data_IF_324760192561
#
_entry.id   IF_324760192561
#
_cell.length_a   1.000
_cell.length_b   1.000
_cell.length_c   1.000
_cell.angle_alpha   90.00
_cell.angle_beta   90.00
_cell.angle_gamma   90.00
#
_symmetry.space_group_name_H-M   'P 1'
#
loop_
_entity.id
_entity.type
_entity.pdbx_description
1 polymer ?
#
# COMPACT_ATOMS: atom_id res chain seq x y z
N UNK A 1 27.83 -7.31 -40.72
CA UNK A 1 26.75 -6.43 -40.78
C UNK A 1 26.12 -6.94 -39.18
N UNK A 2 26.63 -5.51 -38.26
CA UNK A 2 25.95 -5.50 -37.41
C UNK A 2 24.20 -5.33 -37.24
N UNK A 3 23.17 -5.79 -37.05
CA UNK A 3 21.90 -5.14 -36.72
C UNK A 3 21.92 -4.37 -36.11
N UNK A 4 21.64 -3.14 -36.88
CA UNK A 4 21.52 -1.86 -36.02
C UNK A 4 20.44 -1.90 -35.22
N UNK A 5 20.71 -1.82 -33.87
CA UNK A 5 19.93 -1.71 -33.18
C UNK A 5 18.52 -0.62 -32.96
N UNK A 6 17.79 -1.01 -33.58
CA UNK A 6 16.43 -0.51 -33.95
C UNK A 6 16.08 0.83 -32.61
N UNK A 7 16.27 2.24 -32.60
CA UNK A 7 15.75 2.72 -31.56
C UNK A 7 14.84 2.61 -31.24
N UNK A 8 14.41 2.21 -29.91
CA UNK A 8 13.17 2.34 -28.85
C UNK A 8 12.33 3.54 -28.97
N UNK A 9 10.98 3.71 -29.62
CA UNK A 9 10.27 4.63 -29.95
C UNK A 9 9.49 4.90 -28.67
N UNK A 10 9.89 6.54 -28.22
CA UNK A 10 8.99 7.13 -27.36
C UNK A 10 7.94 7.92 -27.70
N UNK A 11 6.96 8.11 -26.83
CA UNK A 11 6.01 8.78 -27.09
C UNK A 11 6.12 10.28 -25.83
N UNK A 12 6.02 11.41 -25.85
CA UNK A 12 6.15 12.09 -25.04
C UNK A 12 4.77 12.85 -24.91
N UNK A 13 4.32 12.57 -23.78
CA UNK A 13 2.75 13.80 -23.87
C UNK A 13 2.96 14.80 -22.70
N UNK A 14 3.35 15.79 -23.07
CA UNK A 14 3.37 17.19 -21.92
C UNK A 14 2.09 18.07 -21.74
N UNK A 15 1.76 17.65 -20.63
CA UNK A 15 0.60 18.17 -19.90
C UNK A 15 0.67 19.87 -19.17
N UNK A 16 -0.42 20.38 -18.88
CA UNK A 16 -0.53 21.80 -18.57
C UNK A 16 -0.09 22.10 -17.02
N UNK A 17 1.49 22.17 -16.66
CA UNK A 17 1.25 22.25 -15.29
C UNK A 17 3.04 23.12 -15.24
N UNK A 18 3.49 23.97 -14.24
CA UNK A 18 4.59 24.67 -14.13
C UNK A 18 5.93 23.62 -14.53
N UNK A 19 5.89 22.50 -14.43
CA UNK A 19 7.04 21.54 -14.94
C UNK A 19 7.04 21.49 -16.21
N UNK A 20 6.15 21.52 -17.42
CA UNK A 20 6.24 21.32 -18.72
C UNK A 20 7.63 22.33 -18.84
N UNK A 21 8.28 23.28 -18.41
CA UNK A 21 9.40 23.98 -18.82
C UNK A 21 10.38 22.95 -18.26
N UNK A 22 10.46 21.86 -17.82
CA UNK A 22 11.72 20.96 -17.96
C UNK A 22 11.10 19.64 -19.42
N UNK A 23 10.41 20.07 -19.79
CA UNK A 23 10.01 19.11 -21.01
C UNK A 23 10.95 19.25 -22.01
N UNK A 24 11.46 20.39 -22.56
CA UNK A 24 12.62 20.09 -23.32
C UNK A 24 14.50 19.46 -22.95
N UNK A 25 14.29 19.79 -21.74
CA UNK A 25 15.87 18.85 -20.91
C UNK A 25 15.27 17.63 -21.12
N UNK A 26 14.08 17.39 -20.84
CA UNK A 26 13.85 15.75 -20.90
C UNK A 26 14.05 15.34 -22.06
N UNK A 27 13.15 15.69 -22.96
CA UNK A 27 13.39 15.31 -24.64
C UNK A 27 15.03 15.34 -24.61
N UNK A 28 15.27 16.08 -24.62
CA UNK A 28 17.05 15.80 -25.00
C UNK A 28 17.73 14.61 -23.99
N UNK A 29 17.17 14.24 -22.29
CA UNK A 29 17.75 13.50 -21.75
C UNK A 29 17.55 11.87 -22.50
N UNK A 30 16.21 12.02 -23.12
CA UNK A 30 15.33 10.90 -23.62
C UNK A 30 15.94 10.19 -24.97
N UNK A 31 16.54 11.16 -25.88
CA UNK A 31 17.68 11.04 -27.11
C UNK A 31 19.05 10.50 -26.83
N UNK A 32 19.26 11.44 -25.84
CA UNK A 32 20.51 10.68 -25.18
C UNK A 32 20.72 8.91 -24.20
N UNK A 33 19.36 8.79 -24.25
CA UNK A 33 18.92 7.41 -23.83
C UNK A 33 18.81 6.29 -24.39
N UNK A 34 18.77 6.71 -25.83
CA UNK A 34 18.55 6.67 -26.57
C UNK A 34 16.84 5.90 -27.17
N UNK A 35 16.11 7.01 -27.02
CA UNK A 35 14.83 6.95 -27.56
C UNK A 35 14.53 7.62 -28.41
N UNK A 36 14.00 7.42 -30.14
CA UNK A 36 13.46 8.26 -30.58
C UNK A 36 12.38 8.77 -29.93
N UNK A 37 12.01 9.82 -30.00
CA UNK A 37 11.43 10.74 -29.50
C UNK A 37 10.15 11.72 -30.78
N UNK A 38 8.91 10.95 -29.97
CA UNK A 38 8.00 12.09 -30.38
C UNK A 38 7.11 13.09 -29.79
N UNK A 39 6.71 14.20 -29.43
CA UNK A 39 5.89 14.80 -28.71
C UNK A 39 4.61 15.09 -29.08
N UNK A 40 3.45 14.71 -28.03
CA UNK A 40 2.14 15.75 -27.76
C UNK A 40 2.26 16.58 -26.51
N UNK A 41 1.82 17.62 -27.21
CA UNK A 41 1.64 18.87 -26.18
C UNK A 41 0.21 19.17 -25.55
N UNK A 42 -0.57 19.13 -24.96
CA UNK A 42 -1.76 19.36 -24.47
C UNK A 42 -1.40 21.08 -24.64
N UNK A 43 -2.68 21.99 -24.82
CA UNK A 43 -3.06 23.53 -25.65
C UNK A 43 -2.76 23.88 -24.00
N UNK A 44 -3.12 23.30 -22.79
CA UNK A 44 -2.22 23.86 -21.31
C UNK A 44 -1.28 23.81 -21.26
N UNK A 45 -0.39 22.80 -21.81
CA UNK A 45 1.19 22.84 -21.65
C UNK A 45 1.94 24.07 -22.37
N UNK A 46 1.35 24.08 -23.56
CA UNK A 46 2.12 25.28 -24.51
C UNK A 46 1.93 26.39 -23.94
N UNK A 47 0.91 26.88 -22.60
CA UNK A 47 0.88 28.34 -22.22
C UNK A 47 2.26 27.64 -21.43
N UNK A 48 3.15 27.08 -21.15
CA UNK A 48 4.31 26.63 -20.46
C UNK A 48 5.33 26.60 -20.70
N UNK A 49 5.59 25.84 -22.01
CA UNK A 49 6.76 25.87 -22.98
C UNK A 49 6.00 25.75 -24.65
N UNK A 50 6.66 26.31 -25.16
CA UNK A 50 6.55 26.62 -26.73
C UNK A 50 6.20 25.34 -27.56
N UNK A 51 5.37 24.91 -28.41
CA UNK A 51 5.67 24.07 -29.65
C UNK A 51 6.77 24.49 -30.00
N UNK A 52 7.42 25.29 -31.13
CA UNK A 52 8.64 25.63 -31.25
C UNK A 52 9.66 24.90 -30.66
N UNK A 53 9.84 25.07 -29.22
CA UNK A 53 11.54 25.04 -28.28
C UNK A 53 11.28 23.04 -28.38
N UNK A 54 9.84 22.42 -28.36
CA UNK A 54 9.62 21.05 -28.45
C UNK A 54 9.96 20.54 -29.42
N UNK A 55 9.92 20.68 -30.68
CA UNK A 55 9.91 20.81 -31.87
C UNK A 55 11.68 20.52 -32.10
N UNK A 56 12.05 21.54 -31.78
CA UNK A 56 13.57 21.92 -32.09
C UNK A 56 14.50 20.99 -31.41
N UNK A 57 13.89 20.60 -30.24
CA UNK A 57 14.75 19.01 -29.13
C UNK A 57 14.38 18.44 -29.56
N UNK A 58 13.21 17.62 -30.13
CA UNK A 58 13.07 16.50 -30.77
C UNK A 58 13.17 16.32 -32.01
N UNK A 59 13.54 17.06 -33.11
CA UNK A 59 13.50 17.27 -34.34
C UNK A 59 12.77 17.19 -35.52
N UNK A 60 11.23 16.88 -34.69
CA UNK A 60 10.26 16.29 -35.57
C UNK A 60 8.54 17.29 -34.78
N UNK A 61 7.69 17.96 -35.60
CA UNK A 61 6.97 18.47 -35.61
C UNK A 61 6.08 17.50 -34.33
N UNK A 62 5.48 18.60 -33.32
CA UNK A 62 4.85 18.40 -32.24
C UNK A 62 3.89 18.19 -32.66
N UNK A 63 2.56 17.50 -31.78
CA UNK A 63 1.45 16.72 -32.32
C UNK A 63 0.63 17.72 -31.23
N UNK A 64 -0.80 18.42 -31.28
CA UNK A 64 -1.47 19.18 -30.71
C UNK A 64 -2.82 19.32 -30.61
N UNK A 65 -3.56 19.06 -31.95
CA UNK A 65 -4.92 18.39 -32.14
C UNK A 65 -5.09 17.43 -32.32
N UNK A 66 -6.58 16.62 -31.97
CA UNK A 66 -7.03 15.84 -32.49
C UNK A 66 -7.06 15.65 -33.71
N UNK A 67 -8.31 16.67 -34.50
CA UNK A 67 -8.56 16.97 -35.31
C UNK A 67 -7.95 18.14 -36.16
N UNK A 68 -6.54 17.54 -37.31
CA UNK A 68 -5.84 17.94 -38.37
C UNK A 68 -6.02 18.05 -39.26
N UNK A 69 -6.59 18.87 -40.06
CA UNK A 69 -6.81 18.68 -40.95
C UNK A 69 -5.57 18.91 -41.85
N UNK A 70 -4.54 19.03 -41.69
CA UNK A 70 -3.57 18.28 -42.61
C UNK A 70 -2.88 17.00 -42.83
N UNK A 71 -3.46 16.07 -41.85
CA UNK A 71 -3.70 14.74 -41.78
C UNK A 71 -4.74 13.37 -41.64
N UNK A 72 -5.94 14.42 -42.18
CA UNK A 72 -7.07 13.37 -42.13
C UNK A 72 -7.10 12.78 -43.37
N UNK A 73 -5.96 12.16 -43.85
CA UNK A 73 -5.79 10.84 -44.96
C UNK A 73 -5.99 10.13 -44.34
N UNK A 74 -5.15 9.64 -42.77
CA UNK A 74 -5.18 8.34 -41.67
C UNK A 74 -5.91 8.67 -40.81
N UNK A 75 -6.04 7.39 -39.87
CA UNK A 75 -6.68 8.04 -38.53
C UNK A 75 -5.59 8.12 -37.91
N UNK A 76 -5.23 9.49 -37.33
CA UNK A 76 -3.96 10.13 -37.18
C UNK A 76 -3.69 10.10 -35.60
N UNK A 77 -4.44 9.45 -35.00
CA UNK A 77 -4.49 9.66 -33.64
C UNK A 77 -4.04 7.56 -33.09
N UNK A 78 -4.87 7.31 -34.04
CA UNK A 78 -4.15 5.65 -34.01
C UNK A 78 -2.57 5.37 -34.42
N UNK A 79 -2.75 5.82 -35.76
CA UNK A 79 -1.06 5.82 -36.15
C UNK A 79 -0.39 6.28 -34.80
N UNK A 80 -0.86 7.30 -34.60
CA UNK A 80 -0.02 7.58 -33.00
C UNK A 80 0.02 7.40 -31.55
N UNK A 81 -0.76 5.93 -31.36
CA UNK A 81 -1.31 5.82 -30.40
C UNK A 81 -0.47 4.21 -30.62
N UNK A 82 -0.50 3.51 -31.90
CA UNK A 82 0.37 2.38 -32.39
C UNK A 82 1.98 2.59 -32.35
N UNK A 83 2.27 3.70 -32.69
CA UNK A 83 3.71 3.75 -32.92
C UNK A 83 4.67 3.74 -32.13
N UNK A 84 4.36 4.05 -30.36
CA UNK A 84 5.27 3.80 -29.57
C UNK A 84 5.69 2.40 -29.29
N UNK A 85 6.75 2.45 -28.28
CA UNK A 85 7.16 1.18 -27.37
C UNK A 85 7.10 1.64 -26.08
N UNK A 86 6.92 2.85 -25.84
CA UNK A 86 7.00 3.12 -24.27
C UNK A 86 5.85 4.56 -24.63
N UNK A 87 4.94 4.93 -23.80
CA UNK A 87 4.49 6.48 -23.39
C UNK A 87 4.62 7.18 -22.44
N UNK A 88 5.57 7.84 -22.30
CA UNK A 88 5.43 8.82 -20.96
C UNK A 88 4.74 10.07 -20.72
N UNK A 89 4.07 10.04 -19.57
CA UNK A 89 3.28 11.13 -19.25
C UNK A 89 3.94 12.43 -18.37
N UNK A 90 4.24 13.62 -19.04
CA UNK A 90 5.60 14.32 -18.29
C UNK A 90 5.61 16.31 -18.45
N UNK A 91 4.94 16.84 -17.47
CA UNK A 91 4.55 16.41 -16.37
C UNK A 91 2.77 15.53 -16.54
N UNK A 92 2.84 14.79 -15.85
CA UNK A 92 1.37 14.14 -15.15
C UNK A 92 0.68 15.33 -14.22
N UNK A 93 -0.07 15.92 -14.80
CA UNK A 93 -1.24 16.93 -13.96
C UNK A 93 -2.64 15.87 -13.29
N UNK A 94 -3.01 16.40 -12.11
CA UNK A 94 -4.04 15.76 -11.45
C UNK A 94 -5.04 15.81 -12.84
N UNK A 95 -5.19 16.86 -13.31
CA UNK A 95 -6.19 16.79 -14.35
C UNK A 95 -6.44 15.94 -15.61
N UNK A 96 -4.68 15.93 -16.12
CA UNK A 96 -4.41 14.38 -17.24
C UNK A 96 -4.74 13.33 -16.66
N UNK A 97 -4.71 13.20 -15.31
CA UNK A 97 -4.72 11.46 -14.25
C UNK A 97 -6.11 11.64 -14.28
N UNK A 98 -6.66 12.38 -14.18
CA UNK A 98 -8.39 12.32 -13.71
C UNK A 98 -9.16 12.12 -14.66
N UNK A 99 -8.46 12.47 -16.23
CA UNK A 99 -9.29 12.17 -17.75
C UNK A 99 -8.87 10.99 -18.15
N UNK A 100 -8.01 10.94 -18.00
CA UNK A 100 -7.46 9.04 -18.29
C UNK A 100 -7.85 8.02 -17.12
N UNK A 101 -7.77 8.10 -15.84
CA UNK A 101 -8.39 7.43 -14.80
C UNK A 101 -10.01 7.07 -15.27
N UNK A 102 -10.75 8.52 -15.90
CA UNK A 102 -12.06 7.90 -16.04
C UNK A 102 -12.63 7.81 -17.55
N UNK A 103 -11.39 7.38 -18.57
CA UNK A 103 -11.50 7.20 -19.66
C UNK A 103 -12.05 8.12 -20.74
N UNK A 104 -11.64 9.50 -20.48
CA UNK A 104 -12.08 10.62 -21.36
C UNK A 104 -11.19 10.70 -22.46
N UNK A 105 -12.05 10.98 -24.06
CA UNK A 105 -10.67 10.92 -25.14
C UNK A 105 -11.43 12.07 -25.73
N UNK A 106 -11.50 12.98 -25.33
CA UNK A 106 -11.73 14.05 -25.36
C UNK A 106 -10.42 15.32 -26.10
N UNK A 107 -9.40 15.22 -26.03
CA UNK A 107 -8.35 15.79 -26.69
C UNK A 107 -6.92 14.40 -27.12
N UNK A 108 -6.05 14.81 -27.97
CA UNK A 108 -5.37 14.22 -28.68
C UNK A 108 -4.48 13.49 -27.73
N UNK A 109 -3.72 13.60 -26.36
CA UNK A 109 -3.44 13.48 -25.49
C UNK A 109 -4.16 11.72 -24.69
N UNK A 110 -5.34 12.72 -24.23
CA UNK A 110 -6.20 11.56 -23.55
C UNK A 110 -7.01 10.67 -24.92
N UNK A 111 -6.91 10.90 -26.25
CA UNK A 111 -7.46 9.97 -27.25
C UNK A 111 -6.29 9.10 -27.26
N UNK A 112 -4.94 9.30 -27.21
CA UNK A 112 -3.93 8.32 -27.51
C UNK A 112 -3.81 7.34 -26.93
N UNK A 113 -4.19 8.14 -25.31
CA UNK A 113 -3.58 7.27 -24.13
C UNK A 113 -4.59 6.18 -23.92
N UNK A 114 -6.16 6.22 -24.35
CA UNK A 114 -7.25 5.07 -24.45
C UNK A 114 -6.64 4.48 -25.35
N UNK A 115 -6.11 4.48 -26.57
CA UNK A 115 -5.55 3.73 -27.79
C UNK A 115 -4.86 2.89 -27.55
N UNK A 116 -3.72 3.30 -27.03
CA UNK A 116 -2.68 2.92 -27.19
C UNK A 116 -2.33 1.34 -26.28
N UNK A 117 -1.84 0.33 -27.12
CA UNK A 117 -1.16 -0.70 -26.04
C UNK A 117 0.14 -0.90 -25.41
N UNK A 118 1.01 0.55 -26.05
CA UNK A 118 1.97 0.53 -25.16
C UNK A 118 2.28 1.06 -23.90
N UNK A 119 3.05 0.64 -22.75
CA UNK A 119 3.09 0.65 -21.42
C UNK A 119 3.22 1.86 -21.17
N UNK A 120 2.75 2.44 -20.45
CA UNK A 120 2.80 4.29 -19.89
C UNK A 120 3.36 4.32 -18.73
N UNK A 121 4.24 5.37 -18.73
CA UNK A 121 4.93 5.81 -17.54
C UNK A 121 4.80 7.15 -17.07
N UNK A 122 4.02 7.06 -16.01
CA UNK A 122 3.54 8.68 -15.77
C UNK A 122 4.64 9.19 -14.78
N UNK A 123 4.60 10.92 -14.87
CA UNK A 123 5.61 11.77 -14.02
C UNK A 123 5.07 12.39 -13.16
N UNK A 124 3.92 12.39 -12.12
CA UNK A 124 3.24 13.11 -11.25
C UNK A 124 4.00 14.64 -11.05
N UNK A 125 3.47 15.70 -11.10
CA UNK A 125 3.35 16.97 -10.67
C UNK A 125 2.64 18.04 -10.53
N UNK A 126 2.62 18.64 -9.09
CA UNK A 126 1.30 19.23 -8.55
C UNK A 126 1.57 19.74 -7.18
N UNK A 127 0.63 20.70 -6.74
CA UNK A 127 0.51 21.12 -5.52
C UNK A 127 0.79 19.81 -4.06
N UNK A 128 1.44 19.81 -3.07
CA UNK A 128 1.26 18.79 -2.20
C UNK A 128 -0.59 18.26 -1.86
N UNK A 129 -1.52 19.22 -1.56
CA UNK A 129 -2.62 19.18 -1.37
C UNK A 129 -3.19 18.31 -2.30
N UNK A 130 -2.85 18.84 -3.72
CA UNK A 130 -3.66 18.00 -4.60
C UNK A 130 -3.11 16.83 -5.14
N UNK A 131 -1.88 16.57 -4.78
CA UNK A 131 -1.29 15.19 -4.56
C UNK A 131 -2.10 14.48 -3.61
N UNK A 132 -2.21 15.00 -2.56
CA UNK A 132 -2.55 14.23 -1.47
C UNK A 132 -4.33 13.91 -1.46
N UNK A 133 -4.95 15.01 -2.41
CA UNK A 133 -6.45 15.27 -2.34
C UNK A 133 -6.83 13.77 -3.03
N UNK A 134 -7.64 13.11 -2.44
CA UNK A 134 -8.10 11.80 -2.17
C UNK A 134 -8.91 11.59 -3.78
N UNK A 135 -9.21 12.30 -4.51
CA UNK A 135 -9.79 11.96 -5.78
C UNK A 135 -8.11 11.84 -6.51
N UNK A 136 -6.81 12.10 -6.37
CA UNK A 136 -6.17 12.26 -7.24
C UNK A 136 -5.53 10.53 -6.85
N UNK A 137 -5.22 10.09 -5.30
CA UNK A 137 -4.78 9.11 -5.09
C UNK A 137 -5.88 7.94 -5.39
N UNK A 138 -7.25 8.24 -5.33
CA UNK A 138 -8.10 7.71 -6.58
C UNK A 138 -7.65 6.73 -8.26
N UNK A 139 -7.62 8.52 -8.28
CA UNK A 139 -6.89 8.18 -9.85
C UNK A 139 -5.72 7.49 -10.21
N UNK A 140 -4.82 7.64 -9.08
CA UNK A 140 -3.46 7.09 -9.25
C UNK A 140 -3.39 5.36 -8.86
N UNK A 141 -4.66 5.03 -7.95
CA UNK A 141 -5.24 3.90 -7.89
C UNK A 141 -4.96 2.95 -8.91
N UNK A 142 -5.98 3.59 -9.52
CA UNK A 142 -7.07 3.25 -10.35
C UNK A 142 -6.10 2.93 -11.81
N UNK A 143 -5.27 3.78 -12.23
CA UNK A 143 -4.23 3.70 -13.38
C UNK A 143 -3.47 2.52 -12.97
N UNK A 144 -2.67 2.65 -11.63
CA UNK A 144 -1.66 1.57 -11.35
C UNK A 144 -2.48 0.29 -11.96
N UNK A 145 -3.97 0.05 -11.00
CA UNK A 145 -4.55 -1.38 -11.51
C UNK A 145 -4.75 -1.91 -12.34
N UNK A 146 -4.57 -0.70 -13.67
CA UNK A 146 -4.66 -0.30 -15.33
C UNK A 146 -3.06 -0.80 -15.66
N UNK A 147 -2.11 -1.17 -15.01
CA UNK A 147 -1.01 -1.45 -15.10
C UNK A 147 0.26 -0.29 -15.50
N UNK A 148 -0.52 1.07 -15.35
CA UNK A 148 0.26 2.45 -15.92
C UNK A 148 1.50 2.58 -14.45
N UNK A 149 2.69 2.44 -15.22
CA UNK A 149 3.90 2.73 -14.34
C UNK A 149 3.92 4.26 -13.48
N UNK A 150 4.39 4.63 -12.93
CA UNK A 150 4.74 5.79 -12.33
C UNK A 150 6.03 6.20 -11.78
N UNK A 151 6.77 7.19 -12.33
CA UNK A 151 7.99 7.70 -11.33
C UNK A 151 7.58 8.99 -10.68
N UNK A 152 8.50 9.17 -9.49
CA UNK A 152 8.05 9.98 -8.45
C UNK A 152 6.41 10.51 -8.11
N UNK A 153 5.89 11.83 -7.49
CA UNK A 153 6.49 13.33 -7.26
C UNK A 153 7.79 12.81 -6.01
N UNK A 154 8.30 13.82 -6.69
CA UNK A 154 9.78 13.97 -5.70
C UNK A 154 9.58 15.13 -4.45
N UNK A 155 10.33 15.44 -3.34
CA UNK A 155 9.97 16.34 -2.14
C UNK A 155 10.58 17.68 -2.19
N UNK A 156 10.34 18.50 -2.36
CA UNK A 156 11.00 19.52 -2.00
C UNK A 156 10.33 21.10 -2.63
N UNK A 157 11.00 22.38 -2.54
CA UNK A 157 9.97 23.64 -2.85
C UNK A 157 9.63 23.27 -4.24
N UNK A 158 8.06 24.18 -4.06
CA UNK A 158 6.96 23.75 -5.11
C UNK A 158 6.79 25.02 -5.66
N UNK A 159 6.43 25.62 -6.62
CA UNK A 159 6.27 27.09 -7.07
C UNK A 159 5.16 28.16 -6.40
N UNK A 160 4.38 27.27 -5.81
CA UNK A 160 3.71 27.85 -4.49
C UNK A 160 4.06 28.27 -3.38
N UNK A 161 5.62 28.43 -3.34
CA UNK A 161 6.21 28.45 -2.16
C UNK A 161 6.05 27.60 -1.25
N UNK A 162 5.46 26.35 -1.09
CA UNK A 162 5.52 25.30 -0.22
C UNK A 162 6.42 24.52 -0.68
N UNK A 163 6.90 23.52 0.82
CA UNK A 163 7.41 22.40 0.57
C UNK A 163 6.94 21.07 0.54
N UNK A 164 6.87 20.26 -0.25
CA UNK A 164 6.51 19.22 0.10
C UNK A 164 6.81 17.84 -1.29
N UNK A 165 5.55 16.97 -0.90
CA UNK A 165 5.93 16.05 -2.08
C UNK A 165 4.86 16.66 -3.29
N UNK A 166 5.01 16.56 -4.23
CA UNK A 166 4.50 16.70 -5.94
C UNK A 166 5.55 17.91 -6.64
N UNK A 167 7.21 17.84 -6.63
CA UNK A 167 7.26 18.21 -7.18
C UNK A 167 7.70 17.01 -8.54
N UNK A 168 7.83 17.47 -9.71
CA UNK A 168 8.47 16.48 -10.94
C UNK A 168 9.66 15.88 -10.82
N UNK A 169 9.93 15.25 -10.69
CA UNK A 169 11.06 13.92 -10.66
C UNK A 169 12.07 14.58 -11.95
N UNK A 170 13.64 14.60 -11.70
CA UNK A 170 14.07 15.39 -12.35
C UNK A 170 14.48 15.03 -13.66
N UNK A 171 14.53 15.50 -14.87
CA UNK A 171 14.59 15.06 -16.33
C UNK A 171 15.80 13.37 -16.51
N UNK A 172 16.82 13.52 -16.04
CA UNK A 172 18.12 12.52 -16.08
C UNK A 172 17.45 11.12 -15.15
N UNK A 173 16.78 11.54 -14.22
CA UNK A 173 16.23 10.09 -13.49
C UNK A 173 14.97 9.78 -14.28
N UNK A 174 13.76 10.73 -14.77
CA UNK A 174 13.09 10.29 -15.28
C UNK A 174 13.43 9.51 -16.92
N UNK A 175 14.66 9.44 -17.16
CA UNK A 175 15.14 9.37 -18.20
C UNK A 175 15.66 8.03 -18.32
N UNK A 176 16.67 7.68 -17.26
CA UNK A 176 16.82 6.76 -17.05
C UNK A 176 15.68 5.56 -16.38
N UNK A 177 14.49 6.24 -15.83
CA UNK A 177 13.47 5.01 -15.16
C UNK A 177 12.83 4.56 -16.66
N UNK A 178 12.31 5.58 -17.90
CA UNK A 178 12.10 5.31 -18.63
C UNK A 178 12.86 4.17 -19.27
N UNK A 179 14.12 4.32 -19.62
CA UNK A 179 14.84 3.24 -19.85
C UNK A 179 14.93 2.07 -19.39
N UNK A 180 14.95 1.76 -18.54
CA UNK A 180 14.90 0.73 -17.74
C UNK A 180 13.45 0.16 -17.77
N UNK A 181 12.01 0.99 -18.08
CA UNK A 181 11.02 0.31 -17.98
C UNK A 181 10.71 -0.27 -19.33
N UNK A 182 11.56 0.41 -20.18
CA UNK A 182 11.25 -0.54 -21.85
C UNK A 182 12.40 -1.64 -21.86
N UNK A 183 13.50 -1.69 -20.98
CA UNK A 183 14.58 -2.69 -21.08
C UNK A 183 13.85 -3.93 -20.05
N UNK A 184 12.87 -3.72 -19.52
CA UNK A 184 12.14 -4.61 -18.36
C UNK A 184 12.81 -4.64 -17.24
N UNK A 185 14.14 -3.86 -16.89
CA UNK A 185 14.80 -3.87 -15.79
C UNK A 185 14.19 -2.67 -14.64
N UNK A 186 14.41 -2.79 -13.22
CA UNK A 186 13.94 -2.12 -12.50
C UNK A 186 15.26 -0.78 -12.23
N UNK A 187 14.19 -0.03 -11.56
CA UNK A 187 15.00 1.38 -11.11
C UNK A 187 14.03 1.71 -10.01
N UNK A 188 15.19 2.57 -8.74
CA UNK A 188 14.24 2.93 -7.78
C UNK A 188 13.16 3.88 -7.39
N UNK A 189 13.54 4.69 -8.45
CA UNK A 189 12.07 5.68 -8.46
C UNK A 189 10.73 5.08 -9.49
N UNK A 190 10.91 4.12 -10.32
CA UNK A 190 9.91 3.56 -10.91
C UNK A 190 9.30 2.84 -9.99
N UNK A 191 7.84 2.80 -10.04
CA UNK A 191 6.85 1.87 -9.69
C UNK A 191 6.05 1.69 -10.86
N UNK A 192 5.76 0.12 -10.56
CA UNK A 192 5.03 -0.49 -12.21
C UNK A 192 3.79 -1.25 -11.61
N UNK A 193 2.58 -0.58 -11.92
CA UNK A 193 1.91 -0.62 -11.88
C UNK A 193 1.40 -2.27 -12.25
N UNK A 194 0.44 -2.73 -11.24
CA UNK A 194 -0.04 -4.38 -11.31
C UNK A 194 -0.65 -4.43 -12.51
N UNK A 195 0.31 -5.26 -13.60
CA UNK A 195 -0.54 -5.62 -14.55
C UNK A 195 -1.39 -6.39 -14.54
N UNK A 196 -2.67 -6.51 -14.51
CA UNK A 196 -3.35 -7.72 -14.53
C UNK A 196 -3.31 -8.54 -15.95
N UNK A 197 -2.57 -9.59 -15.84
CA UNK A 197 -2.01 -10.02 -17.17
C UNK A 197 -3.16 -10.74 -17.87
N UNK A 198 -3.37 -10.38 -19.02
CA UNK A 198 -4.07 -10.56 -20.51
C UNK A 198 -4.84 -11.84 -20.56
N UNK A 199 -5.71 -12.03 -20.18
CA UNK A 199 -6.43 -13.91 -20.44
C UNK A 199 -6.30 -14.50 -18.94
N UNK A 200 -7.33 -14.15 -18.23
CA UNK A 200 -7.90 -15.67 -17.29
C UNK A 200 -7.16 -15.34 -16.14
N UNK A 201 -7.96 -14.54 -14.96
CA UNK A 201 -8.39 -14.69 -13.62
C UNK A 201 -8.80 -13.30 -12.95
N UNK A 202 -10.33 -13.49 -12.41
CA UNK A 202 -10.33 -12.89 -10.89
C UNK A 202 -10.64 -11.32 -11.06
N UNK A 203 -11.81 -10.82 -11.34
CA UNK A 203 -12.29 -9.20 -11.12
C UNK A 203 -11.81 -8.78 -9.74
N UNK A 204 -10.70 -8.04 -9.81
CA UNK A 204 -10.87 -6.77 -8.72
C UNK A 204 -11.38 -5.46 -9.61
N UNK A 205 -12.97 -5.75 -8.94
CA UNK A 205 -13.82 -4.68 -9.32
C UNK A 205 -13.27 -3.28 -8.89
N UNK A 206 -14.16 -2.61 -8.52
CA UNK A 206 -14.20 -1.12 -7.45
C UNK A 206 -14.11 -1.71 -6.47
N UNK A 207 -13.61 -0.89 -5.60
CA UNK A 207 -12.44 -1.58 -4.20
C UNK A 207 -13.98 -2.16 -3.51
N UNK A 208 -13.48 -3.18 -3.69
CA UNK A 208 -14.40 -4.34 -3.10
C UNK A 208 -15.38 -3.75 -1.61
N UNK A 209 -16.39 -4.33 -1.93
CA UNK A 209 -17.59 -3.74 -0.88
C UNK A 209 -18.00 -4.69 -0.23
N UNK A 210 -16.90 -6.02 -0.30
CA UNK A 210 -16.89 -7.19 0.32
C UNK A 210 -17.08 -7.03 2.09
N UNK A 211 -16.59 -5.86 3.02
CA UNK A 211 -17.13 -5.60 3.91
C UNK A 211 -17.66 -4.70 4.62
N UNK A 212 -18.50 -4.40 3.92
CA UNK A 212 -18.95 -3.27 3.66
C UNK A 212 -20.77 -3.40 4.52
N UNK A 213 -20.54 -2.64 5.51
CA UNK A 213 -21.90 -2.92 6.31
C UNK A 213 -20.90 -3.65 7.55
N UNK A 214 -19.81 -4.61 7.52
CA UNK A 214 -19.27 -5.08 8.81
C UNK A 214 -19.07 -4.70 9.64
N UNK A 215 -19.13 -5.11 11.32
CA UNK A 215 -18.81 -4.13 11.72
C UNK A 215 -17.10 -4.54 12.14
N UNK A 216 -16.35 -4.09 12.74
CA UNK A 216 -14.29 -4.67 12.70
C UNK A 216 -14.20 -4.17 13.75
N UNK A 217 -13.57 -5.02 14.48
CA UNK A 217 -12.64 -4.72 15.90
C UNK A 217 -11.19 -5.43 15.70
N UNK A 218 -10.27 -3.93 15.64
CA UNK A 218 -9.13 -4.15 15.55
C UNK A 218 -8.37 -4.26 16.23
N UNK A 219 -7.10 -4.90 16.82
CA UNK A 219 -6.50 -4.35 18.04
C UNK A 219 -4.51 -4.26 17.36
N UNK A 220 -4.02 -3.21 17.78
CA UNK A 220 -3.10 -2.33 17.04
C UNK A 220 -1.69 -2.60 18.10
N UNK A 221 -0.33 -2.46 18.04
CA UNK A 221 1.10 -1.70 19.27
C UNK A 221 1.11 -2.98 20.05
N UNK A 222 2.09 -2.53 20.82
CA UNK A 222 2.21 -3.28 21.85
C UNK A 222 1.46 -3.20 23.21
N UNK A 223 1.59 -3.57 24.29
CA UNK A 223 0.77 -2.97 25.94
C UNK A 223 2.07 -3.27 26.09
N UNK A 224 2.07 -2.38 27.81
CA UNK A 224 3.20 -2.09 28.51
C UNK A 224 2.68 -2.82 29.69
N UNK A 225 3.15 -3.80 30.88
CA UNK A 225 3.47 -4.38 31.93
C UNK A 225 4.14 -3.24 32.53
N UNK A 226 3.38 -2.51 33.60
CA UNK A 226 4.37 -1.35 34.94
C UNK A 226 5.00 -2.55 35.85
N UNK A 227 5.96 -2.19 35.94
CA UNK A 227 6.91 -2.57 36.65
C UNK A 227 6.71 -1.59 37.87
N UNK A 228 7.04 -0.17 38.16
CA UNK A 228 6.93 0.91 39.07
C UNK A 228 5.90 2.08 37.83
N UNK A 229 5.77 2.77 37.99
CA UNK A 229 4.91 4.85 37.23
C UNK A 229 5.85 5.09 36.19
N UNK A 230 7.23 4.64 36.00
CA UNK A 230 8.54 4.77 35.24
C UNK A 230 8.40 3.77 34.39
N UNK A 231 8.80 2.72 35.07
CA UNK A 231 9.36 1.18 34.63
C UNK A 231 8.41 0.57 33.85
N UNK A 232 9.06 0.00 32.46
CA UNK A 232 7.65 -1.23 32.01
C UNK A 232 7.79 -2.45 31.20
N UNK A 233 7.94 -3.52 31.21
CA UNK A 233 7.85 -4.51 30.19
C UNK A 233 6.86 -4.50 29.10
N UNK A 234 7.58 -4.24 27.83
CA UNK A 234 6.97 -3.97 26.26
C UNK A 234 7.42 -5.12 25.44
N UNK A 235 6.62 -5.48 24.06
CA UNK A 235 7.15 -6.18 23.28
C UNK A 235 7.38 -4.71 21.97
N UNK A 236 8.34 -5.07 21.06
CA UNK A 236 8.70 -4.30 20.21
C UNK A 236 7.98 -4.17 18.77
N UNK A 237 6.31 -3.98 19.27
CA UNK A 237 5.59 -3.86 17.97
C UNK A 237 5.25 -2.34 18.00
N UNK A 238 5.34 -2.04 16.08
CA UNK A 238 5.35 -0.79 15.70
C UNK A 238 3.79 -0.37 15.53
N UNK A 239 2.90 -1.04 15.93
CA UNK A 239 1.45 -0.95 15.56
C UNK A 239 1.02 -0.92 13.76
N UNK A 240 1.85 -0.72 13.46
CA UNK A 240 1.68 -0.52 11.65
C UNK A 240 0.59 -1.88 10.91
N UNK A 241 1.01 -2.96 11.23
CA UNK A 241 -0.19 -4.15 10.27
C UNK A 241 -1.27 -4.21 11.11
N UNK A 242 -1.04 -4.03 12.21
CA UNK A 242 -3.01 -3.52 12.76
C UNK A 242 -3.25 -2.16 12.20
N UNK A 243 -3.09 -1.00 12.18
CA UNK A 243 -3.08 0.69 11.55
C UNK A 243 -3.63 -0.41 10.22
N UNK A 244 -2.95 -0.67 8.88
CA UNK A 244 -2.96 -1.34 7.94
C UNK A 244 -3.84 -1.82 7.61
N UNK A 245 -4.21 -2.82 8.86
CA UNK A 245 -5.84 -3.74 8.23
C UNK A 245 -6.92 -2.51 8.64
N UNK A 246 -6.93 -2.19 9.66
CA UNK A 246 -8.00 -1.26 10.09
C UNK A 246 -8.44 -0.12 8.88
N UNK A 247 -7.24 0.33 8.14
CA UNK A 247 -7.19 1.10 6.92
C UNK A 247 -8.01 0.35 6.06
N UNK A 248 -7.40 -0.96 5.43
CA UNK A 248 -8.16 -1.41 4.46
C UNK A 248 -9.47 -2.01 4.74
N UNK A 249 -9.68 -2.22 5.96
CA UNK A 249 -11.25 -2.60 6.18
C UNK A 249 -11.95 -1.11 6.15
N UNK A 250 -11.95 -0.25 6.42
CA UNK A 250 -12.19 0.74 6.52
C UNK A 250 -12.55 1.58 4.63
N UNK A 251 -11.32 1.38 4.20
CA UNK A 251 -11.98 1.51 2.82
C UNK A 251 -12.73 0.23 1.88
N UNK A 252 -12.89 -0.39 2.53
CA UNK A 252 -13.64 -1.74 2.04
C UNK A 252 -15.08 -1.50 2.46
N UNK A 253 -15.88 -0.05 3.13
CA UNK A 253 -16.56 -0.49 3.71
C UNK A 253 -16.88 -0.91 4.72
N UNK A 254 -16.28 -1.36 5.71
CA UNK A 254 -16.62 -1.99 7.50
C UNK A 254 -16.36 -0.24 8.13
N UNK A 255 -17.13 -0.72 9.31
CA UNK A 255 -17.20 -0.04 10.28
C UNK A 255 -16.31 -0.30 11.39
N UNK A 256 -14.90 0.46 11.41
CA UNK A 256 -14.00 -0.09 12.08
C UNK A 256 -13.58 0.40 13.34
N UNK A 257 -13.72 0.18 14.37
CA UNK A 257 -13.32 0.05 16.01
C UNK A 257 -11.97 -0.61 16.10
N UNK A 258 -10.31 0.39 16.16
CA UNK A 258 -9.15 0.06 16.42
C UNK A 258 -9.05 0.38 18.14
N UNK A 259 -8.91 -0.45 18.91
CA UNK A 259 -7.92 -0.45 19.94
C UNK A 259 -6.51 -0.80 20.04
N UNK A 260 -5.96 0.41 20.10
CA UNK A 260 -4.77 0.70 20.26
C UNK A 260 -3.79 0.86 21.56
N UNK A 261 -2.32 -0.21 21.79
CA UNK A 261 -1.73 0.28 22.50
C UNK A 261 -0.75 1.56 21.85
N UNK A 262 0.19 1.72 23.19
CA UNK A 262 0.75 3.20 22.89
C UNK A 262 1.49 3.05 21.50
N UNK A 263 1.23 3.96 20.52
CA UNK A 263 1.99 4.18 19.29
C UNK A 263 1.71 5.49 19.11
N UNK A 264 2.72 6.05 17.79
CA UNK A 264 2.23 7.44 17.21
C UNK A 264 1.74 7.84 16.10
N UNK A 265 1.21 6.62 15.63
CA UNK A 265 0.82 6.59 14.18
C UNK A 265 -0.41 7.36 14.16
N UNK A 266 -0.97 7.97 13.33
CA UNK A 266 -2.16 8.57 13.12
C UNK A 266 -3.54 7.78 12.86
N UNK A 267 -4.62 8.17 13.13
CA UNK A 267 -5.74 7.48 12.91
C UNK A 267 -6.40 7.58 11.78
N UNK A 268 -6.47 6.17 11.06
CA UNK A 268 -6.67 5.93 9.87
C UNK A 268 -8.21 6.55 9.14
N UNK A 269 -8.57 7.01 7.87
CA UNK A 269 -9.71 7.36 7.73
C UNK A 269 -10.72 6.55 7.94
N UNK A 270 -11.81 7.22 8.74
CA UNK A 270 -13.13 6.27 8.73
C UNK A 270 -12.79 5.00 9.53
N UNK A 271 -11.98 4.94 10.41
CA UNK A 271 -11.96 4.10 11.98
C UNK A 271 -11.71 4.78 12.76
N UNK A 272 -12.56 4.59 13.97
CA UNK A 272 -12.65 4.67 15.01
C UNK A 272 -11.67 4.07 16.33
N UNK A 273 -10.62 5.33 16.87
CA UNK A 273 -9.21 4.47 17.72
C UNK A 273 -9.76 5.12 18.79
N UNK A 274 -9.61 3.65 20.09
CA UNK A 274 -9.49 3.76 21.26
C UNK A 274 -7.94 3.38 22.00
N UNK A 275 -7.13 4.59 22.58
CA UNK A 275 -6.18 4.05 22.87
C UNK A 275 -5.82 3.61 24.53
N UNK A 276 -5.36 2.66 24.60
CA UNK A 276 -4.79 1.93 25.41
C UNK A 276 -3.53 1.76 26.21
N UNK A 277 -3.19 1.34 27.01
CA UNK A 277 -1.49 0.96 27.63
C UNK A 277 -1.46 -0.42 27.95
N UNK A 278 -2.41 -0.36 28.67
CA UNK A 278 -2.04 -2.63 29.28
C UNK A 278 -2.90 -3.38 29.08
N UNK A 279 -3.06 -5.14 28.82
CA UNK A 279 -3.59 -5.85 28.62
C UNK A 279 -4.71 -5.63 28.73
N UNK A 280 -5.01 -5.61 30.13
CA UNK A 280 -6.18 -5.32 30.68
C UNK A 280 -7.29 -4.18 30.24
N UNK A 281 -6.83 -3.08 30.38
CA UNK A 281 -7.21 -1.70 29.42
C UNK A 281 -7.91 -2.67 27.95
N UNK A 282 -6.49 -2.87 26.91
CA UNK A 282 -7.13 -3.61 25.97
C UNK A 282 -8.15 -4.55 25.74
N UNK A 283 -7.71 -5.31 26.94
CA UNK A 283 -9.28 -6.20 27.47
C UNK A 283 -10.50 -6.00 26.99
N UNK A 284 -10.79 -4.96 28.36
CA UNK A 284 -11.67 -3.97 28.71
C UNK A 284 -12.39 -3.08 27.65
N UNK A 285 -11.57 -2.65 26.89
CA UNK A 285 -12.26 -1.68 25.36
C UNK A 285 -12.63 -3.10 24.66
N UNK A 286 -12.06 -4.06 24.14
CA UNK A 286 -12.70 -5.05 23.34
C UNK A 286 -14.23 -5.59 23.72
N UNK A 287 -13.72 -6.18 25.10
CA UNK A 287 -15.33 -6.24 25.74
C UNK A 287 -16.34 -5.30 25.81
N UNK A 288 -16.14 -3.76 25.71
CA UNK A 288 -17.48 -2.46 25.68
C UNK A 288 -17.83 -2.60 24.27
N UNK A 289 -16.69 -2.95 22.88
CA UNK A 289 -16.99 -2.84 21.52
C UNK A 289 -17.89 -3.98 20.77
N UNK A 290 -17.24 -5.42 22.03
CA UNK A 290 -18.05 -6.52 21.34
C UNK A 290 -19.26 -6.35 22.05
N UNK A 291 -19.77 -5.65 23.14
CA UNK A 291 -20.95 -5.78 24.10
C UNK A 291 -22.11 -4.44 23.64
N UNK A 292 -21.70 -3.99 22.44
CA UNK A 292 -22.48 -3.20 22.10
C UNK A 292 -22.83 -1.95 22.98
N UNK A 293 -21.42 -1.37 24.03
CA UNK A 293 -21.89 -0.42 25.40
C UNK A 293 -21.75 1.13 24.24
N UNK A 294 -21.31 1.06 23.29
CA UNK A 294 -21.10 1.76 22.23
C UNK A 294 -22.50 2.45 21.64
N UNK A 295 -23.58 1.48 21.91
CA UNK A 295 -24.17 1.66 21.39
C UNK A 295 -24.61 0.50 19.87
N UNK A 296 -23.74 0.02 19.67
CA UNK A 296 -23.82 -0.52 18.38
C UNK A 296 -24.25 -1.49 17.75
N UNK A 297 -24.54 -2.03 16.91
CA UNK A 297 -24.29 -3.43 16.61
C UNK A 297 -23.48 -4.70 17.16
N UNK A 298 -23.58 -5.79 16.90
CA UNK A 298 -22.47 -7.16 17.07
C UNK A 298 -21.39 -6.98 16.30
N UNK A 299 -20.52 -7.10 16.45
CA UNK A 299 -18.66 -7.24 16.21
C UNK A 299 -18.99 -8.43 14.84
N UNK A 300 -19.07 -7.88 13.75
CA UNK A 300 -18.71 -9.64 12.60
C UNK A 300 -17.45 -10.16 12.98
N UNK A 301 -16.49 -9.27 13.05
CA UNK A 301 -15.05 -10.01 12.85
C UNK A 301 -14.46 -8.85 13.98
N UNK A 302 -13.51 -9.93 14.40
CA UNK A 302 -12.50 -9.73 15.13
C UNK A 302 -10.39 -9.87 14.88
N UNK A 303 -10.10 -8.79 14.01
CA UNK A 303 -8.71 -9.24 13.92
C UNK A 303 -7.64 -8.88 15.09
N UNK A 304 -6.82 -9.73 15.78
CA UNK A 304 -6.13 -9.56 16.50
C UNK A 304 -5.01 -9.04 16.40
N UNK A 305 -4.05 -8.26 16.09
CA UNK A 305 -2.74 -7.78 15.99
C UNK A 305 -1.95 -7.33 16.86
N UNK A 306 -2.38 -7.08 18.17
CA UNK A 306 -1.41 -6.30 19.09
C UNK A 306 -0.20 -7.09 19.52
N UNK A 307 0.49 -7.12 20.21
CA UNK A 307 1.58 -7.47 20.85
C UNK A 307 1.71 -7.31 22.47
N UNK A 308 0.75 -7.67 22.84
CA UNK A 308 0.36 -7.70 24.09
C UNK A 308 1.40 -8.67 24.70
N UNK A 309 1.89 -8.24 26.28
CA UNK A 309 3.07 -8.63 27.22
C UNK A 309 2.36 -9.99 27.28
N UNK A 310 3.08 -10.75 27.54
CA UNK A 310 2.63 -12.33 28.10
C UNK A 310 2.86 -12.57 29.91
N UNK A 311 3.97 -11.58 30.67
CA UNK A 311 3.94 -11.63 31.58
C UNK A 311 3.91 -10.19 32.28
N UNK A 312 3.34 -10.21 33.18
CA UNK A 312 2.77 -8.69 34.27
C UNK A 312 2.91 -9.32 35.52
N UNK A 313 3.80 -8.03 36.03
CA UNK A 313 3.95 -8.39 37.94
C UNK A 313 2.25 -8.27 38.00
N UNK A 314 2.54 -9.24 39.40
CA UNK A 314 1.39 -9.80 40.43
C UNK A 314 0.66 -8.23 41.51
N UNK A 315 1.60 -7.51 41.45
CA UNK A 315 1.57 -6.01 42.16
C UNK A 315 2.46 -5.37 41.28
N UNK A 316 2.05 -4.18 40.58
CA UNK A 316 3.45 -3.19 40.36
C UNK A 316 3.41 -2.14 41.81
N UNK A 317 4.70 -1.76 42.04
CA UNK A 317 5.00 -0.73 43.02
C UNK A 317 4.14 0.15 42.31
N UNK A 318 4.29 1.49 43.53
CA UNK A 318 3.37 2.49 43.62
C UNK A 318 4.17 3.82 42.86
N UNK A 319 5.57 3.35 43.63
CA UNK A 319 6.68 4.38 43.67
C UNK A 319 8.25 3.89 42.83
N UNK A 320 8.14 5.17 42.12
CA UNK A 320 9.58 4.41 41.44
C UNK A 320 10.96 3.99 41.95
N UNK A 321 11.15 2.76 41.47
CA UNK A 321 12.08 1.92 42.43
C UNK A 321 13.55 2.46 42.01
N UNK A 322 14.24 3.16 43.24
CA UNK A 322 15.60 3.46 43.24
C UNK A 322 16.70 2.72 42.05
N UNK A 323 17.50 3.30 41.47
CA UNK A 323 18.05 2.55 40.84
C UNK A 323 19.21 1.46 40.57
N UNK A 324 19.45 1.72 42.22
CA UNK A 324 20.52 0.76 42.87
C UNK A 324 20.01 -0.58 43.54
N UNK A 325 18.29 -0.59 43.11
CA UNK A 325 17.63 -1.40 43.94
C UNK A 325 16.82 -2.02 43.01
N UNK A 326 17.01 -1.64 41.39
CA UNK A 326 15.92 -2.24 40.25
C UNK A 326 16.44 -3.44 40.22
N UNK A 327 17.65 -4.18 40.52
CA UNK A 327 17.80 -5.53 40.17
C UNK A 327 17.71 -6.73 41.32
N UNK A 328 17.23 -5.71 42.36
CA UNK A 328 16.89 -6.98 43.42
C UNK A 328 15.41 -7.31 43.56
N UNK A 329 14.77 -5.57 43.09
CA UNK A 329 13.37 -5.24 43.14
C UNK A 329 12.98 -6.43 41.62
N UNK A 330 13.48 -6.62 40.22
CA UNK A 330 12.91 -7.40 39.61
C UNK A 330 13.62 -9.12 40.18
N UNK A 331 14.28 -8.96 40.60
CA UNK A 331 14.54 -10.66 41.13
C UNK A 331 13.79 -11.37 42.54
N UNK A 332 12.96 -10.27 43.38
CA UNK A 332 12.04 -10.53 44.24
C UNK A 332 10.71 -10.05 44.11
N UNK A 333 10.21 -9.78 42.64
CA UNK A 333 8.94 -9.49 42.15
C UNK A 333 8.25 -10.78 41.79
N UNK A 334 7.01 -10.92 42.31
CA UNK A 334 6.26 -12.12 41.65
C UNK A 334 5.39 -11.67 40.19
N UNK A 335 5.82 -12.62 39.40
CA UNK A 335 4.98 -12.89 38.32
C UNK A 335 4.03 -13.76 38.16
N UNK A 336 3.02 -13.19 37.28
CA UNK A 336 1.94 -13.80 36.59
C UNK A 336 1.58 -13.99 34.75
N UNK A 337 0.83 -14.91 34.39
CA UNK A 337 0.48 -14.83 32.89
C UNK A 337 -0.72 -13.66 32.78
N UNK A 338 -0.33 -12.72 31.87
CA UNK A 338 -1.24 -11.93 31.32
C UNK A 338 -2.34 -12.44 30.77
N UNK A 339 -3.68 -12.07 30.54
CA UNK A 339 -4.94 -12.82 30.23
C UNK A 339 -4.71 -12.59 28.82
N UNK A 340 -5.18 -13.80 28.24
CA UNK A 340 -5.21 -13.87 27.01
C UNK A 340 -6.28 -13.71 26.04
N UNK A 341 -6.00 -12.54 25.39
CA UNK A 341 -7.41 -11.30 24.85
C UNK A 341 -7.91 -12.28 23.91
N UNK A 342 -6.82 -12.79 23.20
CA UNK A 342 -8.01 -14.17 22.11
C UNK A 342 -8.79 -15.19 22.26
N UNK A 343 -8.44 -15.62 23.33
CA UNK A 343 -8.69 -17.15 23.56
C UNK A 343 -10.13 -16.41 24.38
N UNK A 344 -10.18 -15.41 25.31
CA UNK A 344 -11.42 -14.58 25.95
C UNK A 344 -12.18 -14.50 24.95
N UNK A 345 -12.10 -13.51 24.19
CA UNK A 345 -13.26 -12.81 23.36
C UNK A 345 -13.89 -14.37 22.53
N UNK A 346 -12.59 -14.97 22.00
CA UNK A 346 -13.14 -16.81 21.27
C UNK A 346 -14.30 -17.22 22.14
N UNK A 347 -13.81 -17.38 23.24
CA UNK A 347 -14.79 -18.28 24.37
C UNK A 347 -15.86 -17.36 24.45
N UNK A 348 -16.57 -16.40 24.70
CA UNK A 348 -17.03 -15.31 24.65
C UNK A 348 -18.12 -14.75 23.89
N UNK A 349 -17.79 -14.63 22.76
CA UNK A 349 -18.32 -14.47 21.20
C UNK A 349 -18.39 -15.07 19.94
N UNK A 350 -17.04 -16.29 20.32
CA UNK A 350 -16.67 -17.15 18.89
C UNK A 350 -18.34 -17.75 18.22
N UNK A 351 -19.48 -18.06 18.39
CA UNK A 351 -20.77 -18.66 17.60
C UNK A 351 -21.53 -17.19 17.14
N UNK A 352 -20.68 -15.94 17.14
CA UNK A 352 -21.23 -14.80 16.11
C UNK A 352 -20.16 -13.97 16.11
N UNK A 353 -18.94 -14.19 16.06
CA UNK A 353 -18.22 -13.34 15.52
C UNK A 353 -16.91 -14.48 15.24
N UNK A 354 -16.53 -13.76 13.76
CA UNK A 354 -15.04 -14.43 13.32
C UNK A 354 -13.86 -13.85 14.06
N UNK A 355 -12.73 -14.45 14.00
CA UNK A 355 -11.49 -14.01 14.42
C UNK A 355 -10.63 -14.28 13.82
N UNK A 356 -9.66 -13.79 13.25
CA UNK A 356 -8.44 -13.37 13.42
C UNK A 356 -7.28 -13.25 14.20
N UNK A 357 -6.40 -14.60 14.70
CA UNK A 357 -5.38 -14.19 15.28
C UNK A 357 -4.00 -13.76 14.83
N UNK A 358 -3.04 -12.76 15.76
CA UNK A 358 -1.47 -13.15 14.78
C UNK A 358 -0.53 -14.12 15.60
N UNK A 359 0.61 -14.66 14.83
CA UNK A 359 1.43 -15.18 15.68
C UNK A 359 3.16 -15.17 14.91
N UNK A 360 3.96 -14.84 15.19
CA UNK A 360 5.25 -14.56 15.25
C UNK A 360 5.98 -16.03 15.76
N UNK A 361 6.71 -16.52 14.87
CA UNK A 361 7.18 -17.62 15.38
C UNK A 361 8.88 -17.33 14.82
N UNK A 362 10.01 -18.16 15.47
CA UNK A 362 10.87 -18.80 14.95
C UNK A 362 11.37 -19.80 14.12
N UNK A 363 12.02 -20.07 13.55
CA UNK A 363 11.86 -20.92 12.74
C UNK A 363 13.71 -20.94 12.05
N UNK A 364 14.42 -21.97 12.59
CA UNK A 364 15.86 -21.68 12.81
C UNK A 364 16.24 -22.22 11.01
N UNK A 365 16.94 -21.88 10.26
CA UNK A 365 17.37 -21.67 8.96
C UNK A 365 17.99 -22.52 8.01
N UNK A 366 18.07 -23.95 8.99
CA UNK A 366 18.73 -25.13 8.38
C UNK A 366 18.18 -25.82 7.43
N UNK A 367 16.48 -25.61 6.63
CA UNK A 367 15.67 -26.00 5.79
C UNK A 367 15.14 -25.28 4.41
N UNK A 368 14.89 -25.66 3.64
CA UNK A 368 14.46 -25.20 2.02
C UNK A 368 13.03 -24.55 2.50
N UNK A 369 12.46 -23.33 2.21
CA UNK A 369 11.50 -22.92 1.95
C UNK A 369 10.26 -23.46 2.17
N UNK A 370 10.15 -24.34 1.16
CA UNK A 370 8.87 -25.27 1.73
C UNK A 370 9.10 -26.17 3.10
N UNK A 371 10.01 -26.43 3.92
CA UNK A 371 10.23 -26.95 5.43
C UNK A 371 9.70 -26.01 6.10
N UNK A 372 10.66 -25.09 5.91
CA UNK A 372 10.07 -23.56 7.01
C UNK A 372 8.75 -23.44 6.83
N UNK A 373 7.70 -23.32 5.58
CA UNK A 373 6.40 -22.93 5.44
C UNK A 373 5.86 -24.35 6.36
N UNK A 374 5.88 -25.79 5.94
CA UNK A 374 5.63 -26.55 6.88
C UNK A 374 5.48 -26.20 8.33
N UNK A 375 6.75 -25.92 8.59
CA UNK A 375 6.76 -25.94 10.28
C UNK A 375 6.45 -24.53 10.56
N UNK A 376 6.03 -23.56 9.91
CA UNK A 376 4.76 -22.37 10.62
C UNK A 376 3.24 -23.21 9.97
N UNK A 377 3.31 -23.70 9.36
CA UNK A 377 1.73 -24.29 9.48
C UNK A 377 1.69 -24.98 10.41
N UNK A 378 2.54 -26.10 10.60
CA UNK A 378 2.66 -26.81 12.14
C UNK A 378 2.10 -25.75 13.39
N UNK A 379 3.14 -25.14 13.68
CA UNK A 379 3.33 -24.14 14.68
C UNK A 379 1.78 -23.21 14.79
N UNK A 380 1.71 -22.73 13.69
CA UNK A 380 0.41 -22.15 13.77
C UNK A 380 -0.95 -22.86 13.73
N UNK A 381 -1.23 -23.70 13.19
CA UNK A 381 -2.29 -24.65 13.31
C UNK A 381 -2.33 -24.85 15.12
N UNK A 382 -1.30 -25.72 15.78
CA UNK A 382 -1.31 -25.50 17.19
C UNK A 382 -1.83 -24.34 17.94
N UNK A 383 -1.26 -23.76 17.52
CA UNK A 383 -1.54 -22.34 18.21
C UNK A 383 -3.13 -21.44 17.99
N UNK A 384 -3.50 -21.51 16.65
CA UNK A 384 -5.29 -21.57 16.20
C UNK A 384 -5.99 -22.58 16.89
N UNK A 385 -5.39 -23.47 17.11
CA UNK A 385 -6.44 -24.82 18.09
C UNK A 385 -6.68 -24.28 19.71
N UNK A 386 -5.27 -24.04 20.10
CA UNK A 386 -4.89 -23.28 21.36
C UNK A 386 -5.84 -22.26 21.67
N UNK A 387 -6.13 -21.23 20.46
CA UNK A 387 -6.38 -20.19 20.94
C UNK A 387 -8.16 -20.19 20.60
N UNK A 388 -8.82 -21.45 19.97
CA UNK A 388 -10.22 -20.99 19.20
C UNK A 388 -10.35 -20.47 17.78
N UNK A 389 -9.56 -19.69 17.32
CA UNK A 389 -9.99 -19.03 16.51
C UNK A 389 -10.21 -19.63 15.35
N UNK A 390 -11.16 -18.76 14.12
CA UNK A 390 -11.34 -19.04 12.72
C UNK A 390 -10.14 -19.24 11.76
N UNK A 391 -9.06 -18.11 12.36
CA UNK A 391 -8.18 -17.89 11.60
C UNK A 391 -6.45 -17.81 11.92
N UNK A 392 -5.91 -17.88 11.62
CA UNK A 392 -4.02 -17.42 12.16
C UNK A 392 -2.99 -17.05 11.34
N UNK A 393 -3.03 -16.32 11.28
CA UNK A 393 -2.01 -15.91 10.54
C UNK A 393 -0.50 -15.91 11.14
N UNK A 394 0.34 -16.71 10.75
CA UNK A 394 1.73 -16.63 11.38
C UNK A 394 2.50 -16.44 10.47
N UNK A 395 3.73 -15.41 10.81
CA UNK A 395 4.80 -15.02 10.55
C UNK A 395 5.76 -15.46 10.99
N UNK A 396 7.25 -16.08 10.24
CA UNK A 396 8.53 -15.86 10.55
C UNK A 396 8.82 -14.70 11.28
N UNK A 397 9.49 -14.64 12.34
CA UNK A 397 10.31 -13.67 13.33
C UNK A 397 12.14 -13.81 13.54
N UNK A 398 12.65 -12.59 13.39
CA UNK A 398 13.92 -13.21 13.47
C UNK A 398 14.63 -13.04 12.26
N UNK A 399 14.01 -13.13 10.86
CA UNK A 399 15.00 -12.75 10.08
C UNK A 399 14.76 -11.46 9.11
N UNK A 400 15.90 -11.38 8.30
CA UNK A 400 16.32 -9.60 7.53
C UNK A 400 14.62 -9.65 6.99
N UNK A 401 14.28 -7.80 7.10
CA UNK A 401 13.21 -7.75 6.19
C UNK A 401 11.89 -8.08 6.43
N UNK A 402 11.97 -8.67 7.11
CA UNK A 402 10.37 -9.32 7.71
C UNK A 402 9.96 -9.08 9.32
N UNK A 403 8.54 -9.02 9.77
CA UNK A 403 8.20 -9.15 10.54
C UNK A 403 8.16 -7.76 11.57
N UNK A 404 8.79 -7.26 13.00
CA UNK A 404 8.51 -6.54 13.54
C UNK A 404 9.78 -5.55 13.23
N UNK A 405 8.95 -4.02 13.00
CA UNK A 405 9.81 -2.70 13.12
C UNK A 405 9.95 -2.92 11.22
N UNK A 406 9.98 -3.82 10.37
CA UNK A 406 10.69 -3.83 9.25
C UNK A 406 8.93 -2.90 8.26
N UNK A 407 9.76 -2.61 6.92
CA UNK A 407 8.36 -1.60 6.16
C UNK A 407 7.65 -3.40 5.53
N UNK A 408 7.72 -4.49 5.56
CA UNK A 408 7.66 -5.96 4.75
C UNK A 408 7.04 -6.66 5.48
N UNK A 409 6.39 -7.80 5.25
CA UNK A 409 6.12 -8.48 5.87
C UNK A 409 5.68 -10.09 5.31
N UNK A 410 5.65 -11.16 5.55
CA UNK A 410 5.09 -12.42 4.93
C UNK A 410 4.87 -13.21 6.10
N UNK A 411 4.01 -14.43 5.43
CA UNK A 411 3.37 -15.52 6.64
C UNK A 411 2.31 -16.48 6.06
N UNK A 412 1.99 -17.26 6.62
CA UNK A 412 0.84 -18.57 6.18
C UNK A 412 -0.31 -17.63 6.97
N UNK A 413 -1.81 -17.42 6.39
CA UNK A 413 -2.80 -17.91 6.73
C UNK A 413 -3.75 -18.86 6.94
N UNK A 414 -3.98 -19.23 8.03
CA UNK A 414 -4.40 -20.50 8.37
C UNK A 414 -5.68 -20.60 9.32
N UNK A 415 -7.12 -21.41 8.53
CA UNK A 415 -7.73 -21.56 8.47
C UNK A 415 -8.30 -22.96 9.41
N UNK A 416 -9.30 -22.85 10.04
CA UNK A 416 -10.42 -24.15 10.47
C UNK A 416 -10.57 -25.01 9.48
N UNK A 417 -10.45 -26.13 9.62
CA UNK A 417 -10.46 -27.55 8.79
C UNK A 417 -9.17 -28.04 7.97
N UNK A 418 -7.67 -27.17 8.49
CA UNK A 418 -6.26 -27.53 7.99
C UNK A 418 -6.03 -26.48 6.44
N UNK A 419 -7.39 -25.93 6.10
CA UNK A 419 -6.52 -24.91 4.74
C UNK A 419 -5.77 -23.71 5.51
N UNK A 420 -5.05 -23.96 4.37
CA UNK A 420 -3.93 -22.82 4.71
C UNK A 420 -3.19 -21.86 3.22
N UNK A 421 -3.10 -20.62 3.61
CA UNK A 421 -2.82 -19.63 2.33
C UNK A 421 -1.44 -19.23 2.69
N UNK A 422 -0.30 -19.29 1.59
CA UNK A 422 0.67 -18.92 1.86
C UNK A 422 0.84 -17.54 1.53
N UNK A 423 1.50 -16.53 1.72
CA UNK A 423 1.42 -14.53 1.30
C UNK A 423 2.32 -14.73 0.28
N UNK A 424 2.87 -15.92 0.01
CA UNK A 424 4.57 -15.66 -0.62
C UNK A 424 5.58 -14.61 -0.37
N UNK A 425 6.59 -14.45 -1.08
CA UNK A 425 7.41 -13.41 -0.51
C UNK A 425 6.80 -12.10 0.01
N UNK A 426 8.28 -11.83 0.86
CA UNK A 426 7.74 -10.23 1.84
C UNK A 426 7.11 -9.25 0.86
N UNK A 427 5.94 -8.80 1.46
CA UNK A 427 4.87 -7.92 0.83
C UNK A 427 5.02 -6.38 1.79
N UNK A 428 4.60 -5.08 1.30
CA UNK A 428 4.66 -4.05 1.55
C UNK A 428 3.63 -4.72 2.93
N UNK A 429 3.11 -4.13 4.17
CA UNK A 429 2.42 -4.33 4.82
C UNK A 429 0.97 -4.08 4.54
N UNK A 430 0.79 -2.87 3.89
CA UNK A 430 -0.62 -2.26 3.09
C UNK A 430 -0.90 -3.62 2.42
N UNK A 431 -0.22 -4.14 1.32
CA UNK A 431 -0.35 -5.08 0.37
C UNK A 431 -0.98 -6.15 0.87
N UNK A 432 -0.12 -7.09 1.78
CA UNK A 432 -0.18 -7.49 2.71
C UNK A 432 -1.38 -7.50 3.50
N UNK A 433 -2.31 -6.61 4.23
CA UNK A 433 -3.19 -6.11 4.86
C UNK A 433 -4.25 -6.45 3.79
N UNK A 434 -4.41 -6.07 2.56
CA UNK A 434 -5.04 -6.00 1.64
C UNK A 434 -5.44 -7.55 1.02
N UNK A 435 -4.22 -8.12 0.82
CA UNK A 435 -4.37 -9.75 0.61
C UNK A 435 -5.34 -10.65 2.23
N UNK A 436 -4.32 -10.01 3.07
CA UNK A 436 -5.19 -11.12 4.37
C UNK A 436 -6.94 -10.65 4.55
N UNK A 437 -7.20 -9.18 4.04
CA UNK A 437 -8.91 -9.17 4.03
C UNK A 437 -9.39 -9.52 2.58
N UNK A 438 -8.75 -10.18 1.71
CA UNK A 438 -9.39 -10.33 0.49
C UNK A 438 -9.42 -12.11 1.15
N UNK A 439 -8.65 -12.98 1.58
CA UNK A 439 -8.63 -14.67 1.90
C UNK A 439 -9.77 -14.58 3.08
N UNK A 440 -9.93 -13.67 3.75
CA UNK A 440 -10.88 -13.74 5.24
C UNK A 440 -12.24 -13.31 4.31
N UNK A 441 -12.33 -12.36 3.24
CA UNK A 441 -13.82 -12.32 2.11
C UNK A 441 -14.11 -13.36 1.85
N UNK A 442 -13.49 -14.22 1.28
CA UNK A 442 -13.62 -15.45 0.29
C UNK A 442 -14.01 -16.21 1.62
N UNK A 443 -13.19 -16.81 2.63
CA UNK A 443 -13.40 -17.66 3.87
C UNK A 443 -14.99 -17.08 4.31
N UNK A 444 -14.75 -16.23 4.34
CA UNK A 444 -16.39 -15.67 5.85
C UNK A 444 -17.27 -15.21 5.33
N UNK A 445 -17.11 -14.74 4.16
CA UNK A 445 -18.85 -14.62 3.25
C UNK A 445 -19.04 -14.50 2.07
N UNK A 446 -18.23 -15.60 1.38
CA UNK A 446 -18.79 -15.70 0.08
C UNK A 446 -20.08 -17.55 -0.07
N UNK A 447 -20.17 -18.04 1.15
CA UNK A 447 -21.01 -18.72 1.50
C UNK A 447 -22.44 -18.06 2.42
N UNK A 448 -22.57 -16.77 2.21
CA UNK A 448 -23.88 -15.92 2.63
C UNK A 448 -24.60 -15.48 1.42
N UNK A 449 -23.92 -15.35 0.31
CA UNK A 449 -24.20 -14.73 -1.14
C UNK A 449 -25.02 -16.03 -1.97
#
# INVERSE_FOLDING_TARGET
>A
MAVADTPTKLLLIVSGGIAAYKAPDLVRKLIAAGFEVQVIATSAALAFCTELSLATVSGRPVRTSLLDPAQEGSVGHIELADWPDLVLVAPATADLMARAAHGLGNDLATTVLLATVAPVLWAPAMNTNMWRHLATQANLATLSARGASFCGPDRGALACGWVGEGRMIDPPVLAAAARALADGGEHPELRRGALASAVGAATAGPPSADWRGRRVLVTAGPTRAYLDPVRFLSNASTGVMGFRLAEAAAARGAWVTLVAGPVGLDTPAGVERVDVETGAQMLAACRRAMNGEDGGAAVDAVIKVAAVADLVPERAATEKVDKGQVLDSLATMTWRSEVDILATLVAEHGERTRFLGFGAQTVDGQGSEAQVEARLVELGEAKRMRKGCDALFVNRVGVPDTGFGTPTNAGVLIFAGGEHRPSGPPRDKGELAGWILDELASAWWEAES
#
